data_IF_531579739620
#
_entry.id   IF_531579739620
#
_cell.length_a   1.000
_cell.length_b   1.000
_cell.length_c   1.000
_cell.angle_alpha   90.00
_cell.angle_beta   90.00
_cell.angle_gamma   90.00
#
_symmetry.space_group_name_H-M   'P 1'
#
loop_
_entity.id
_entity.type
_entity.pdbx_description
1 polymer ?
#
# COMPACT_ATOMS: atom_id res chain seq x y z
N UNK A 1 -12.50 -2.47 10.64
CA UNK A 1 -11.98 -1.22 10.80
C UNK A 1 -12.20 -0.80 12.60
N UNK A 2 -13.22 -0.41 12.57
CA UNK A 2 -13.77 0.48 13.98
C UNK A 2 -13.47 -0.46 15.41
N UNK A 3 -13.32 -1.63 15.40
CA UNK A 3 -13.06 -2.68 16.43
C UNK A 3 -11.41 -2.77 16.54
N UNK A 4 -10.92 -2.26 15.45
CA UNK A 4 -9.07 -2.48 15.65
C UNK A 4 -8.45 -1.20 16.17
N UNK A 5 -8.96 -0.32 15.99
CA UNK A 5 -9.08 1.15 16.43
C UNK A 5 -9.63 1.58 17.84
N UNK A 6 -10.32 0.72 18.01
CA UNK A 6 -11.32 0.70 19.53
C UNK A 6 -9.78 0.11 20.37
N UNK A 7 -9.37 -0.95 19.72
CA UNK A 7 -8.83 -2.18 20.54
C UNK A 7 -7.46 -1.12 20.98
N UNK A 8 -7.06 -0.72 19.72
CA UNK A 8 -5.43 0.27 20.10
C UNK A 8 -5.44 1.45 20.69
N UNK A 9 -6.97 1.99 21.16
CA UNK A 9 -6.85 2.77 21.97
C UNK A 9 -7.11 2.19 23.32
N UNK A 10 -7.87 1.90 23.31
CA UNK A 10 -7.57 0.57 25.09
C UNK A 10 -6.24 0.54 25.40
N UNK A 11 -5.63 -0.52 24.40
CA UNK A 11 -4.08 -1.11 24.65
C UNK A 11 -3.06 0.21 24.93
N UNK A 12 -3.34 1.73 24.21
CA UNK A 12 -2.76 2.85 24.73
C UNK A 12 -3.16 3.08 26.00
N UNK A 13 -4.50 2.99 26.17
CA UNK A 13 -5.14 3.31 27.63
C UNK A 13 -4.92 2.63 28.47
N UNK A 14 -4.86 1.24 28.24
CA UNK A 14 -4.29 0.12 29.63
C UNK A 14 -2.77 0.88 29.91
N UNK A 15 -2.08 0.67 29.13
CA UNK A 15 -0.05 1.26 28.82
C UNK A 15 -0.24 2.45 29.62
N UNK A 16 -0.79 3.16 29.78
CA UNK A 16 -0.59 4.82 30.08
C UNK A 16 -1.23 4.57 31.81
N UNK A 17 -1.97 3.56 32.11
CA UNK A 17 -2.61 3.10 33.63
C UNK A 17 -1.59 2.62 34.72
N UNK A 18 -0.78 1.34 33.27
CA UNK A 18 0.26 0.68 33.96
C UNK A 18 1.41 1.52 34.69
N UNK A 19 1.87 2.38 33.41
CA UNK A 19 2.88 3.18 33.56
C UNK A 19 2.74 4.06 34.83
N UNK A 20 1.27 4.85 34.85
CA UNK A 20 1.52 5.34 36.47
C UNK A 20 1.47 4.61 37.45
N UNK A 21 0.65 3.45 37.11
CA UNK A 21 1.08 2.59 39.06
C UNK A 21 2.10 1.85 39.35
N UNK A 22 2.82 1.69 38.15
CA UNK A 22 4.46 0.90 38.14
C UNK A 22 5.10 1.78 37.56
N UNK A 23 6.00 2.83 37.91
CA UNK A 23 6.72 3.78 37.31
C UNK A 23 8.53 2.82 37.02
N UNK A 24 8.45 2.04 38.18
CA UNK A 24 9.68 1.56 37.96
C UNK A 24 9.37 -0.37 37.03
N UNK A 25 10.43 -1.20 36.60
CA UNK A 25 9.97 -2.14 35.95
C UNK A 25 9.33 -3.05 36.78
N UNK A 26 8.18 -3.79 36.56
CA UNK A 26 7.60 -4.83 37.28
C UNK A 26 7.34 -5.84 36.45
N UNK A 27 7.61 -7.42 36.66
CA UNK A 27 6.55 -8.09 35.78
C UNK A 27 5.30 -8.49 35.27
N UNK A 28 4.79 -8.01 36.38
CA UNK A 28 2.96 -8.15 36.63
C UNK A 28 2.52 -6.91 35.30
N UNK A 29 3.43 -5.73 35.44
CA UNK A 29 3.06 -4.48 34.30
C UNK A 29 3.77 -5.17 33.00
N UNK A 30 4.59 -5.66 32.59
CA UNK A 30 5.06 -6.28 31.50
C UNK A 30 3.98 -7.14 31.49
N UNK A 31 3.15 -8.33 31.99
CA UNK A 31 2.17 -9.33 31.17
C UNK A 31 1.21 -8.60 31.36
N UNK A 32 0.05 -7.39 31.56
CA UNK A 32 -0.36 -6.53 31.72
C UNK A 32 -0.68 -6.18 30.17
N UNK A 33 0.65 -5.40 30.11
CA UNK A 33 1.02 -5.04 28.69
C UNK A 33 0.68 -5.73 27.41
N UNK A 34 1.36 -6.77 27.58
CA UNK A 34 2.04 -7.94 26.65
C UNK A 34 0.26 -8.23 26.16
N UNK A 35 -0.60 -8.66 27.31
CA UNK A 35 -2.19 -9.07 27.19
C UNK A 35 -2.65 -8.13 26.04
N UNK A 36 -2.95 -6.75 26.28
CA UNK A 36 -3.28 -6.10 25.48
C UNK A 36 -2.87 -5.71 24.14
N UNK A 37 -1.44 -5.44 24.22
CA UNK A 37 -1.27 -6.29 22.66
C UNK A 37 -1.51 -6.98 21.69
N UNK A 38 -1.75 -8.02 23.18
CA UNK A 38 -2.13 -9.52 22.32
C UNK A 38 -3.34 -9.39 21.66
N UNK A 39 -4.47 -8.46 22.60
CA UNK A 39 -5.90 -8.41 22.64
C UNK A 39 -5.85 -7.13 20.70
N UNK A 40 -5.25 -6.36 20.90
CA UNK A 40 -4.80 -5.69 19.15
C UNK A 40 -4.51 -6.30 17.96
N UNK A 41 -3.57 -7.66 18.48
CA UNK A 41 -3.47 -8.12 17.50
C UNK A 41 -4.23 -9.20 16.81
N UNK A 42 -5.19 -10.23 18.25
CA UNK A 42 -6.31 -11.30 17.96
C UNK A 42 -7.32 -10.19 16.74
N UNK A 43 -7.76 -8.36 17.52
CA UNK A 43 -8.92 -8.37 16.51
C UNK A 43 -8.40 -7.51 15.05
N UNK A 44 -7.18 -7.42 14.96
CA UNK A 44 -6.56 -7.52 13.50
C UNK A 44 -6.27 -8.52 12.50
N UNK A 45 -6.16 -9.41 13.29
CA UNK A 45 -6.11 -11.33 12.68
C UNK A 45 -7.51 -11.55 12.00
N UNK A 46 -8.37 -11.39 12.76
CA UNK A 46 -10.16 -10.98 13.05
C UNK A 46 -10.66 -10.46 11.64
N UNK A 47 -9.84 -8.67 11.60
CA UNK A 47 -10.25 -8.12 10.70
C UNK A 47 -9.72 -8.73 9.20
N UNK A 48 -8.76 -9.11 9.23
CA UNK A 48 -8.08 -9.57 7.92
C UNK A 48 -8.62 -10.88 7.44
N UNK A 49 -8.77 -11.35 8.05
CA UNK A 49 -9.80 -12.85 7.59
C UNK A 49 -10.92 -12.76 7.52
N UNK A 50 -11.84 -11.21 7.89
CA UNK A 50 -13.28 -11.24 7.44
C UNK A 50 -12.98 -10.32 6.22
N UNK A 51 -11.91 -9.35 5.97
CA UNK A 51 -11.51 -8.69 4.83
C UNK A 51 -11.24 -9.61 3.89
N UNK A 52 -10.59 -10.60 4.02
CA UNK A 52 -10.21 -12.03 2.97
C UNK A 52 -11.48 -12.98 2.71
N UNK A 53 -12.74 -13.50 3.54
CA UNK A 53 -13.84 -13.71 3.28
C UNK A 53 -14.85 -12.80 2.62
N UNK A 54 -14.68 -11.56 2.71
CA UNK A 54 -15.75 -10.67 1.57
C UNK A 54 -14.93 -10.45 0.34
N UNK A 55 -13.94 -10.61 0.68
CA UNK A 55 -13.04 -10.11 -0.95
C UNK A 55 -12.92 -11.44 -1.65
N UNK A 56 -12.37 -12.33 -1.29
CA UNK A 56 -12.43 -13.79 -1.51
C UNK A 56 -13.93 -14.12 -2.53
N UNK A 57 -14.49 -13.89 -2.88
CA UNK A 57 -15.94 -13.60 -4.38
C UNK A 57 -15.43 -12.93 -5.34
N UNK A 58 -15.33 -11.53 -4.97
CA UNK A 58 -14.65 -11.10 -6.07
C UNK A 58 -13.56 -10.47 -6.63
N UNK A 59 -12.26 -11.29 -6.07
CA UNK A 59 -11.35 -11.81 -6.22
C UNK A 59 -11.22 -13.05 -6.86
N UNK A 60 -12.20 -13.92 -6.84
CA UNK A 60 -12.25 -15.32 -7.69
C UNK A 60 -12.83 -15.09 -9.11
N UNK A 61 -13.98 -14.23 -9.27
CA UNK A 61 -14.48 -13.51 -10.35
C UNK A 61 -13.76 -12.38 -11.46
N UNK A 62 -12.81 -11.52 -10.56
CA UNK A 62 -11.84 -10.83 -11.51
C UNK A 62 -10.57 -12.00 -11.64
N UNK A 63 -10.11 -12.59 -10.80
CA UNK A 63 -9.06 -13.55 -11.44
C UNK A 63 -10.01 -14.84 -12.53
N UNK A 64 -10.95 -15.22 -12.44
CA UNK A 64 -11.79 -16.32 -13.72
C UNK A 64 -12.23 -15.60 -14.83
N UNK A 65 -12.64 -14.18 -14.59
CA UNK A 65 -13.08 -13.18 -15.87
C UNK A 65 -11.62 -12.93 -16.47
N UNK A 66 -11.05 -12.58 -15.68
CA UNK A 66 -9.72 -12.27 -16.10
C UNK A 66 -8.57 -13.05 -16.85
N UNK A 67 -9.04 -14.40 -16.77
CA UNK A 67 -7.89 -15.21 -17.72
C UNK A 67 -8.80 -15.72 -19.16
N UNK A 68 -9.92 -15.36 -19.18
CA UNK A 68 -10.80 -15.56 -20.58
C UNK A 68 -10.58 -14.46 -20.94
N UNK A 69 -10.18 -14.93 -22.78
CA UNK A 69 -9.97 -13.35 -23.58
C UNK A 69 -11.07 -12.66 -23.90
N UNK A 70 -11.66 -11.97 -22.54
CA UNK A 70 -12.70 -10.74 -22.84
C UNK A 70 -11.89 -9.70 -22.79
N UNK A 71 -12.18 -8.45 -23.67
CA UNK A 71 -11.92 -7.18 -23.47
C UNK A 71 -12.23 -6.51 -21.92
N UNK A 72 -11.19 -6.67 -21.07
CA UNK A 72 -11.62 -5.54 -19.98
C UNK A 72 -11.72 -4.38 -20.21
N UNK A 73 -12.55 -3.79 -19.37
CA UNK A 73 -13.34 -2.57 -19.47
C UNK A 73 -11.69 -1.62 -19.14
N UNK A 74 -11.33 -0.56 -19.27
CA UNK A 74 -10.33 0.01 -18.97
C UNK A 74 -10.05 0.67 -17.25
N UNK A 75 -11.21 0.68 -17.06
CA UNK A 75 -11.41 0.74 -15.39
C UNK A 75 -11.17 -0.58 -14.46
N UNK A 76 -10.98 -1.99 -15.24
CA UNK A 76 -10.67 -2.75 -14.76
C UNK A 76 -9.15 -3.14 -14.91
N UNK A 77 -9.01 -2.68 -16.06
CA UNK A 77 -7.27 -2.77 -16.15
C UNK A 77 -6.48 -1.89 -15.27
N UNK A 78 -7.19 -0.55 -15.22
CA UNK A 78 -6.63 -0.04 -14.39
C UNK A 78 -6.25 -0.34 -12.94
N UNK A 79 -7.44 -0.97 -12.33
CA UNK A 79 -7.01 -1.71 -10.60
C UNK A 79 -6.30 -3.16 -10.74
N UNK A 80 -6.20 -3.36 -12.12
CA UNK A 80 -5.01 -4.08 -12.16
C UNK A 80 -3.83 -3.80 -12.21
N UNK A 81 -3.66 -3.00 -12.81
CA UNK A 81 -2.06 -2.29 -12.94
C UNK A 81 -1.48 -1.74 -11.36
N UNK A 82 -2.66 -0.84 -10.96
CA UNK A 82 -2.31 -0.45 -9.49
C UNK A 82 -1.93 -1.23 -8.13
N UNK A 83 -2.88 -2.62 -8.38
CA UNK A 83 -2.32 -3.93 -7.90
C UNK A 83 -1.03 -4.67 -8.01
N UNK A 84 -0.90 -4.82 -9.53
CA UNK A 84 0.25 -5.43 -9.63
C UNK A 84 1.59 -4.61 -9.53
N UNK A 85 1.26 -3.09 -9.85
CA UNK A 85 2.23 -2.35 -9.25
C UNK A 85 2.84 -2.33 -7.76
N UNK A 86 1.63 -2.53 -7.23
CA UNK A 86 1.54 -2.87 -5.54
C UNK A 86 2.59 -3.88 -5.30
N UNK A 87 2.34 -5.17 -5.64
CA UNK A 87 2.57 -5.98 -5.77
C UNK A 87 4.48 -6.38 -6.18
N UNK A 88 4.51 -5.57 -7.57
CA UNK A 88 5.68 -6.05 -7.87
C UNK A 88 7.01 -4.84 -7.28
N UNK A 89 6.43 -3.21 -6.17
CA UNK A 89 7.01 -2.62 -5.20
C UNK A 89 7.17 -3.23 -4.21
N UNK A 90 6.43 -4.16 -3.50
CA UNK A 90 6.27 -4.96 -1.94
C UNK A 90 7.76 -6.18 -2.34
N UNK A 91 7.52 -6.81 -3.61
CA UNK A 91 8.72 -7.53 -3.98
C UNK A 91 10.18 -7.39 -4.63
N UNK A 92 9.97 -6.36 -5.04
CA UNK A 92 11.09 -5.67 -5.62
C UNK A 92 11.81 -5.01 -4.10
N UNK A 93 11.25 -4.66 -2.69
CA UNK A 93 11.28 -3.66 -1.47
C UNK A 93 12.46 -5.31 -0.64
N UNK A 94 11.57 -6.48 -0.80
CA UNK A 94 11.97 -7.54 -0.26
C UNK A 94 13.28 -7.97 -1.00
N UNK A 95 13.92 -8.16 -2.51
CA UNK A 95 14.91 -8.54 -2.59
C UNK A 95 16.03 -7.92 -2.41
N UNK A 96 15.83 -6.55 -2.55
CA UNK A 96 16.74 -5.56 -2.66
C UNK A 96 17.34 -4.98 -1.19
N UNK A 97 16.55 -5.79 -0.01
CA UNK A 97 17.75 -5.64 1.61
C UNK A 97 18.49 -4.83 1.63
N UNK A 98 17.88 -3.11 1.29
CA UNK A 98 18.54 -2.52 1.52
C UNK A 98 17.70 -1.19 2.99
N UNK A 99 18.07 -1.52 4.51
CA UNK A 99 17.65 -0.27 5.21
C UNK A 99 16.09 -0.80 5.90
N UNK A 100 15.84 -0.24 6.66
CA UNK A 100 14.90 -0.55 7.75
C UNK A 100 13.40 -0.30 7.22
N UNK A 101 12.53 -1.23 7.50
CA UNK A 101 11.23 -1.58 6.92
C UNK A 101 10.28 -0.36 6.32
N UNK A 102 10.50 0.78 7.10
CA UNK A 102 9.92 2.49 7.60
C UNK A 102 10.65 3.52 6.93
N UNK A 103 11.89 3.25 6.75
CA UNK A 103 12.69 4.45 6.57
C UNK A 103 13.48 4.55 5.33
N UNK A 104 13.16 3.76 4.32
CA UNK A 104 13.88 4.10 2.49
C UNK A 104 14.30 2.15 1.80
N UNK A 105 14.08 2.55 0.93
CA UNK A 105 14.59 0.82 0.40
C UNK A 105 13.40 1.31 -1.32
N UNK A 106 14.75 0.68 -1.90
CA UNK A 106 14.57 0.23 -4.07
C UNK A 106 13.55 -0.58 -4.43
N UNK A 107 12.44 -0.62 -5.35
CA UNK A 107 12.22 1.26 -5.43
C UNK A 107 11.37 2.12 -4.89
N UNK A 108 10.97 3.32 -5.10
CA UNK A 108 10.15 4.11 -4.27
C UNK A 108 8.52 3.47 -4.52
N UNK A 109 8.06 3.03 -3.63
CA UNK A 109 6.73 2.52 -4.09
C UNK A 109 5.53 3.98 -3.79
N UNK A 110 5.75 5.05 -3.86
CA UNK A 110 5.11 6.01 -4.01
C UNK A 110 4.81 6.69 -5.28
N UNK A 111 6.18 6.65 -5.80
CA UNK A 111 6.46 7.02 -7.10
C UNK A 111 6.13 6.33 -8.33
N UNK A 112 5.89 4.88 -8.08
CA UNK A 112 5.91 3.96 -8.74
C UNK A 112 3.71 3.77 -8.75
N UNK A 113 3.17 3.94 -7.71
CA UNK A 113 2.00 3.97 -7.18
C UNK A 113 1.55 5.29 -8.40
N UNK A 114 2.11 6.52 -7.86
CA UNK A 114 1.70 7.83 -8.63
C UNK A 114 1.58 8.00 -10.12
N UNK A 115 2.61 7.56 -10.91
CA UNK A 115 2.76 7.12 -12.14
C UNK A 115 2.35 6.00 -12.61
N UNK A 116 1.93 4.98 -11.88
CA UNK A 116 1.00 4.18 -12.71
C UNK A 116 -0.55 4.80 -12.55
N UNK A 117 -1.09 5.31 -11.73
CA UNK A 117 -2.53 6.41 -11.46
C UNK A 117 -2.52 6.89 -12.84
N UNK A 118 -1.32 7.63 -13.12
CA UNK A 118 -1.37 8.79 -14.15
C UNK A 118 -1.61 8.30 -15.01
N UNK A 119 -0.65 7.26 -15.79
CA UNK A 119 -0.74 6.48 -16.80
C UNK A 119 -2.34 5.84 -16.82
N UNK A 120 -2.66 5.13 -15.92
CA UNK A 120 -4.27 4.66 -16.01
C UNK A 120 -5.19 5.61 -16.46
N UNK A 121 -5.42 7.12 -15.51
CA UNK A 121 -6.20 8.05 -16.12
C UNK A 121 -6.09 8.62 -17.67
N UNK A 122 -4.59 8.30 -18.03
CA UNK A 122 -4.80 8.54 -19.34
C UNK A 122 -5.12 7.92 -20.45
N UNK A 123 -5.07 6.44 -20.18
CA UNK A 123 -5.75 6.06 -20.82
C UNK A 123 -7.61 5.86 -21.46
N UNK A 124 -7.77 5.95 -19.59
CA UNK A 124 -9.52 5.88 -19.18
C UNK A 124 -10.11 7.59 -19.78
N UNK A 125 -9.67 8.79 -19.30
CA UNK A 125 -9.91 9.94 -19.86
C UNK A 125 -9.29 10.65 -21.03
N UNK A 126 -8.73 9.96 -21.58
CA UNK A 126 -7.75 10.53 -23.21
C UNK A 126 -8.00 11.86 -23.58
N UNK A 127 -8.16 12.56 -21.88
CA UNK A 127 -8.15 14.06 -22.42
C UNK A 127 -6.93 14.43 -21.54
N UNK A 128 -6.14 15.72 -22.95
CA UNK A 128 -4.50 16.02 -22.79
C UNK A 128 -4.66 16.87 -21.18
N UNK A 129 -5.51 17.80 -21.03
CA UNK A 129 -5.14 18.52 -19.86
C UNK A 129 -5.32 17.33 -17.96
N UNK A 130 -6.30 16.56 -18.24
CA UNK A 130 -6.86 15.84 -16.88
C UNK A 130 -4.84 15.32 -16.74
N UNK A 131 -4.85 14.70 -18.20
CA UNK A 131 -3.60 13.56 -17.93
C UNK A 131 -2.13 14.83 -17.28
N UNK A 132 -2.25 15.67 -17.94
CA UNK A 132 -0.87 16.56 -17.45
C UNK A 132 -0.89 17.34 -15.88
N UNK A 133 -2.30 17.16 -15.75
CA UNK A 133 -2.33 17.92 -14.24
C UNK A 133 -2.29 16.67 -13.58
N UNK A 134 -2.51 15.20 -13.60
CA UNK A 134 -2.42 14.13 -12.60
C UNK A 134 -0.79 13.99 -13.17
N UNK A 135 -0.10 14.23 -13.88
CA UNK A 135 1.14 14.06 -14.18
C UNK A 135 2.02 14.85 -13.07
N UNK A 136 1.60 16.64 -13.24
CA UNK A 136 2.52 17.24 -12.69
C UNK A 136 2.25 16.75 -10.74
N UNK A 137 0.80 16.34 -10.66
CA UNK A 137 0.85 15.96 -9.07
C UNK A 137 1.85 14.75 -8.69
N UNK A 138 1.61 13.63 -10.19
CA UNK A 138 2.54 12.56 -9.54
C UNK A 138 4.15 12.97 -9.36
N UNK A 139 4.56 13.92 -10.25
CA UNK A 139 6.31 14.37 -10.29
C UNK A 139 6.04 14.88 -8.82
N UNK A 140 5.11 15.90 -8.12
CA UNK A 140 5.05 15.89 -7.07
C UNK A 140 4.82 15.30 -6.00
N UNK A 141 4.15 14.70 -6.05
CA UNK A 141 4.46 13.10 -5.13
C UNK A 141 5.67 12.50 -4.80
N UNK A 142 6.25 12.53 -6.37
CA UNK A 142 7.22 11.81 -6.10
C UNK A 142 8.49 12.77 -5.85
N UNK A 143 8.75 14.17 -5.85
CA UNK A 143 9.73 14.99 -5.38
C UNK A 143 9.35 14.80 -4.13
N UNK A 144 8.63 14.52 -3.39
CA UNK A 144 8.12 14.65 -1.98
C UNK A 144 8.62 13.89 -1.23
N UNK A 145 9.20 12.48 -2.15
CA UNK A 145 9.99 11.43 -1.27
C UNK A 145 11.35 11.92 -1.63
N UNK A 146 11.99 13.03 -2.59
CA UNK A 146 13.22 13.77 -2.31
C UNK A 146 13.36 14.33 -1.26
N UNK A 147 12.51 15.16 -1.31
CA UNK A 147 12.53 16.32 -0.21
C UNK A 147 12.63 16.07 0.78
N UNK A 148 12.26 15.00 1.79
CA UNK A 148 12.13 14.58 3.18
C UNK A 148 13.25 13.57 2.93
N UNK A 149 14.40 13.40 2.42
CA UNK A 149 15.64 12.74 2.13
C UNK A 149 15.48 11.25 2.24
N UNK A 150 13.93 10.55 2.30
CA UNK A 150 13.66 9.15 2.83
C UNK A 150 14.33 8.43 1.18
N UNK A 151 14.44 8.87 0.54
CA UNK A 151 14.70 8.35 -1.17
C UNK A 151 15.80 8.96 -1.75
N UNK A 152 16.68 8.51 -2.67
CA UNK A 152 17.59 8.99 -3.60
C UNK A 152 16.92 9.37 -4.50
N UNK A 153 17.13 10.42 -5.52
CA UNK A 153 16.45 10.46 -6.83
C UNK A 153 16.22 9.29 -7.64
N UNK A 154 17.32 8.21 -7.99
CA UNK A 154 17.51 7.39 -8.71
C UNK A 154 16.41 6.59 -8.31
N UNK A 155 16.03 6.19 -7.18
CA UNK A 155 14.69 5.44 -6.07
C UNK A 155 13.82 5.67 -6.70
N UNK A 156 13.29 6.89 -6.46
CA UNK A 156 12.30 7.65 -6.89
C UNK A 156 11.68 7.41 -8.80
N UNK A 157 13.14 7.85 -9.30
CA UNK A 157 12.62 7.69 -11.17
C UNK A 157 12.65 6.28 -11.35
N UNK A 158 13.30 5.54 -10.99
CA UNK A 158 13.34 3.58 -10.71
C UNK A 158 11.81 3.43 -10.45
N UNK A 159 11.57 3.59 -9.73
CA UNK A 159 9.97 3.59 -9.30
C UNK A 159 8.77 4.25 -10.22
N UNK A 160 9.27 5.62 -10.30
CA UNK A 160 8.09 5.99 -11.37
C UNK A 160 8.06 5.39 -12.75
N UNK A 161 9.28 5.09 -13.39
CA UNK A 161 9.51 4.01 -14.43
C UNK A 161 8.70 3.07 -14.61
N UNK A 162 8.90 2.19 -12.82
CA UNK A 162 8.59 0.79 -13.25
C UNK A 162 6.94 1.24 -12.90
N UNK A 163 6.25 1.74 -12.82
CA UNK A 163 4.69 2.02 -12.21
C UNK A 163 4.03 2.47 -13.77
N UNK A 164 4.91 3.60 -14.27
CA UNK A 164 4.38 4.32 -15.65
C UNK A 164 4.77 3.01 -16.58
N UNK A 165 5.67 1.92 -16.73
CA UNK A 165 5.76 1.09 -17.56
C UNK A 165 4.93 -0.16 -17.53
N UNK A 166 4.79 -0.77 -16.37
CA UNK A 166 3.98 -1.90 -15.94
C UNK A 166 2.34 -1.68 -16.23
N UNK A 167 2.13 -0.16 -16.00
CA UNK A 167 0.37 -0.11 -16.59
C UNK A 167 0.46 0.00 -18.05
N UNK A 168 1.78 1.07 -18.60
CA UNK A 168 1.68 0.67 -19.84
C UNK A 168 1.01 0.04 -20.74
N UNK A 169 2.02 -0.69 -20.40
CA UNK A 169 2.31 -2.56 -20.88
C UNK A 169 0.63 -3.23 -20.83
N UNK A 170 0.20 -3.01 -19.41
CA UNK A 170 -1.09 -3.71 -19.58
C UNK A 170 -2.16 -3.24 -20.14
N UNK A 171 -2.47 -1.64 -20.19
CA UNK A 171 -2.93 -1.42 -21.11
C UNK A 171 -3.02 -1.94 -22.17
N UNK A 172 -1.46 -1.68 -22.80
CA UNK A 172 -1.16 -2.21 -24.64
C UNK A 172 -1.82 -3.44 -24.87
N UNK A 173 -1.77 -4.59 -23.69
CA UNK A 173 -1.77 -5.77 -24.54
C UNK A 173 -3.40 -6.47 -23.75
N UNK A 174 -3.89 -5.54 -22.66
CA UNK A 174 -5.25 -5.82 -22.37
C UNK A 174 -6.75 -4.79 -23.46
N UNK A 175 -6.16 -3.84 -23.82
CA UNK A 175 -7.33 -2.75 -24.17
C UNK A 175 -6.87 -2.70 -25.89
#
# INVERSE_FOLDING_TARGET
>A
MILVISTEMINSAVEAIVDLLSPQYSEKARVAKDIAAGAVLVTAFGAAVLGYIILSPYLKSLFIEGFSIARHSKEEIALIAVILVLILVIIAKSYFRKGRPFSGGMPSGHSALAFSVWVSITYITGNFLVSLLCFILAVWIAQSRVAVKVHNPWEVILGALMGALCTFLLFRIFS
#
